data_IF_573082607834
#
_entry.id   IF_573082607834
#
_cell.length_a   1.000
_cell.length_b   1.000
_cell.length_c   1.000
_cell.angle_alpha   90.00
_cell.angle_beta   90.00
_cell.angle_gamma   90.00
#
_symmetry.space_group_name_H-M   'P 1'
#
loop_
_entity.id
_entity.type
_entity.pdbx_description
1 polymer ?
#
# COMPACT_ATOMS: atom_id res chain seq x y z
N UNK A 1 1.89 1.38 18.18
CA UNK A 1 1.88 1.59 16.65
C UNK A 1 3.39 0.86 16.50
N UNK A 2 3.64 0.60 15.68
CA UNK A 2 5.08 -0.11 15.32
C UNK A 2 5.54 0.18 14.31
N UNK A 3 7.06 0.75 14.40
CA UNK A 3 7.90 1.45 13.08
C UNK A 3 8.00 -0.21 11.97
N UNK A 4 7.77 0.27 10.55
CA UNK A 4 8.45 -0.98 10.00
C UNK A 4 8.58 -0.83 8.49
N UNK A 5 9.49 -1.46 7.56
CA UNK A 5 10.05 -0.96 6.78
C UNK A 5 9.23 -1.44 5.46
N UNK A 6 8.93 -0.25 4.46
CA UNK A 6 7.80 -0.74 3.27
C UNK A 6 8.28 -1.51 2.24
N UNK A 7 8.10 -2.66 2.11
CA UNK A 7 8.77 -3.39 0.79
C UNK A 7 8.75 -4.77 1.39
N UNK A 8 7.75 -5.77 1.44
CA UNK A 8 7.58 -7.13 1.64
C UNK A 8 8.72 -7.98 0.81
N UNK A 9 8.78 -9.42 1.59
CA UNK A 9 9.88 -10.19 0.56
C UNK A 9 9.37 -10.25 -0.51
N UNK A 10 10.65 -10.42 -2.08
CA UNK A 10 10.00 -10.52 -3.08
C UNK A 10 9.86 -11.83 -3.89
N UNK A 11 9.39 -12.39 -4.49
CA UNK A 11 9.47 -13.36 -4.80
C UNK A 11 10.57 -13.63 -5.50
N UNK A 12 11.23 -15.23 -5.04
CA UNK A 12 11.91 -15.88 -5.48
C UNK A 12 13.27 -15.88 -7.16
N UNK A 13 12.18 -15.72 -8.04
CA UNK A 13 12.44 -15.36 -9.43
C UNK A 13 12.72 -13.83 -9.58
N UNK A 14 12.47 -12.89 -9.17
CA UNK A 14 12.30 -11.21 -8.83
C UNK A 14 14.10 -11.55 -8.73
N UNK A 15 14.15 -11.89 -7.66
CA UNK A 15 15.77 -12.22 -6.97
C UNK A 15 16.77 -12.66 -7.19
N UNK A 16 16.49 -13.37 -8.51
CA UNK A 16 17.99 -13.83 -9.74
C UNK A 16 18.79 -12.79 -9.84
N UNK A 17 19.92 -13.20 -9.61
CA UNK A 17 21.11 -12.50 -9.97
C UNK A 17 20.70 -11.21 -8.80
N UNK A 18 20.06 -10.86 -8.21
CA UNK A 18 19.96 -9.88 -7.52
C UNK A 18 20.76 -9.50 -6.08
N UNK A 19 21.46 -8.99 -5.72
CA UNK A 19 22.46 -9.22 -4.35
C UNK A 19 21.95 -8.79 -3.44
N UNK A 20 20.88 -7.66 -3.40
CA UNK A 20 19.41 -7.16 -2.51
C UNK A 20 18.46 -7.44 -2.59
N UNK A 21 17.55 -7.32 -1.79
CA UNK A 21 15.93 -7.40 -1.77
C UNK A 21 15.46 -6.40 -1.91
N UNK A 22 14.72 -5.14 -2.52
CA UNK A 22 14.22 -3.99 -2.35
C UNK A 22 12.64 -3.95 -1.96
N UNK A 23 12.23 -5.09 -2.20
CA UNK A 23 10.90 -5.71 -1.66
C UNK A 23 9.90 -5.33 -2.39
N UNK A 24 8.80 -5.63 -2.19
CA UNK A 24 7.40 -5.42 -3.13
C UNK A 24 6.62 -4.07 -2.19
N UNK A 25 6.55 -3.28 -2.67
CA UNK A 25 5.64 -1.72 -1.75
C UNK A 25 4.35 -2.12 -1.90
N UNK A 26 3.52 -2.91 -3.02
CA UNK A 26 2.44 -2.93 -3.55
C UNK A 26 1.58 -4.31 -4.02
N UNK A 27 0.94 -5.22 -2.91
CA UNK A 27 0.21 -6.10 -3.37
C UNK A 27 -0.90 -6.20 -3.92
N UNK A 28 -0.99 -6.43 -5.55
CA UNK A 28 -1.99 -6.61 -6.36
C UNK A 28 -2.62 -7.96 -6.71
N UNK A 29 -1.78 -9.02 -7.09
CA UNK A 29 -2.54 -10.47 -7.38
C UNK A 29 -2.26 -11.68 -5.94
N UNK A 30 -2.80 -11.30 -4.80
CA UNK A 30 -3.02 -11.98 -4.07
C UNK A 30 -3.70 -12.94 -3.94
N UNK A 31 -3.93 -14.24 -5.32
CA UNK A 31 -4.06 -15.43 -5.30
C UNK A 31 -2.68 -16.01 -5.53
N UNK A 32 -1.63 -15.09 -5.89
CA UNK A 32 -0.44 -15.91 -6.13
C UNK A 32 -0.18 -16.68 -5.19
N UNK A 33 0.70 -17.85 -5.06
CA UNK A 33 1.27 -18.92 -3.82
C UNK A 33 2.29 -17.96 -3.17
N UNK A 34 2.81 -17.10 -3.78
CA UNK A 34 4.24 -16.25 -2.81
C UNK A 34 3.38 -15.56 -1.52
N UNK A 35 2.27 -14.90 -1.72
CA UNK A 35 1.94 -14.49 -0.46
C UNK A 35 0.65 -15.17 0.58
N UNK A 36 0.32 -16.43 0.29
CA UNK A 36 -0.89 -16.74 0.98
C UNK A 36 -0.66 -17.26 2.40
N UNK A 37 0.95 -17.44 2.80
CA UNK A 37 1.47 -17.49 4.06
C UNK A 37 1.60 -16.14 4.95
N UNK A 38 1.06 -14.68 3.99
CA UNK A 38 1.01 -13.43 5.00
C UNK A 38 -0.17 -12.80 4.40
N UNK A 39 -1.27 -13.76 3.84
CA UNK A 39 -2.43 -13.30 4.09
C UNK A 39 -3.47 -13.53 5.51
N UNK A 40 -2.50 -14.68 6.41
CA UNK A 40 -3.58 -15.07 7.31
C UNK A 40 -3.49 -13.83 8.24
N UNK A 41 -4.77 -13.47 9.44
CA UNK A 41 -4.38 -12.72 10.40
C UNK A 41 -3.69 -12.34 10.92
N UNK A 42 -2.70 -13.38 11.41
CA UNK A 42 -0.90 -12.93 12.26
C UNK A 42 -0.16 -12.01 11.57
N UNK A 43 -0.74 -11.83 10.13
CA UNK A 43 0.33 -11.33 9.51
C UNK A 43 -0.27 -10.12 8.70
N UNK A 44 -1.70 -9.07 8.93
CA UNK A 44 -2.43 -7.86 8.68
C UNK A 44 -2.40 -7.06 9.32
N UNK A 45 -1.95 -6.06 8.91
CA UNK A 45 -1.82 -4.73 9.57
C UNK A 45 -2.52 -3.36 8.89
N UNK A 46 -3.06 -2.58 9.65
CA UNK A 46 -3.42 -1.29 8.86
C UNK A 46 -2.44 -0.59 8.71
N UNK A 47 -2.18 0.53 7.30
CA UNK A 47 -1.55 1.38 7.15
C UNK A 47 -1.56 3.19 7.33
N UNK A 48 -1.89 3.60 8.43
CA UNK A 48 -2.38 5.00 8.43
C UNK A 48 -1.77 5.58 7.59
N UNK A 49 -2.90 6.83 6.72
CA UNK A 49 -2.49 7.74 5.84
C UNK A 49 -3.87 8.73 6.01
N UNK A 50 -3.41 10.18 5.78
CA UNK A 50 -4.73 10.89 5.86
C UNK A 50 -4.28 12.24 4.28
N UNK A 51 -2.87 11.74 3.40
CA UNK A 51 -3.22 11.65 2.22
C UNK A 51 -1.95 10.81 1.57
N UNK A 52 -2.57 10.46 -0.42
CA UNK A 52 -1.71 9.47 -0.95
C UNK A 52 -1.77 9.95 -2.09
N UNK A 53 -0.03 9.92 -3.01
CA UNK A 53 -0.15 10.70 -4.05
C UNK A 53 0.17 9.64 -5.47
N UNK A 54 -0.28 9.73 -6.49
CA UNK A 54 0.13 9.08 -8.06
C UNK A 54 0.91 10.24 -8.58
N UNK A 55 1.41 9.84 -9.55
CA UNK A 55 2.08 11.10 -10.60
C UNK A 55 1.32 10.31 -11.44
N UNK A 56 0.94 11.93 -12.21
CA UNK A 56 0.42 12.23 -13.55
C UNK A 56 1.78 12.43 -14.81
N UNK A 57 1.38 11.81 -15.96
CA UNK A 57 2.66 12.25 -16.82
C UNK A 57 1.83 13.36 -17.72
N UNK A 58 2.57 14.90 -17.36
CA UNK A 58 2.36 16.05 -18.38
C UNK A 58 3.17 15.98 -18.90
N UNK A 59 2.78 16.49 -20.07
CA UNK A 59 4.22 17.16 -21.48
C UNK A 59 5.56 16.11 -20.90
N UNK A 60 5.78 14.74 -20.60
CA UNK A 60 7.01 14.19 -20.12
C UNK A 60 7.33 14.03 -18.62
N UNK A 61 6.99 15.09 -18.05
CA UNK A 61 7.10 15.20 -16.26
C UNK A 61 6.32 14.53 -15.67
N UNK A 62 6.64 13.77 -14.70
CA UNK A 62 5.54 13.18 -13.58
C UNK A 62 5.86 14.55 -12.27
N UNK A 63 4.31 14.47 -12.31
CA UNK A 63 3.83 15.57 -11.27
C UNK A 63 2.99 14.78 -10.17
N UNK A 64 3.02 15.03 -8.97
CA UNK A 64 2.65 14.41 -8.02
C UNK A 64 1.04 15.02 -7.59
N UNK A 65 0.31 14.31 -7.96
CA UNK A 65 -1.31 14.43 -7.39
C UNK A 65 -1.74 14.06 -6.07
N UNK A 66 -2.02 14.40 -5.29
CA UNK A 66 -2.43 14.34 -4.05
C UNK A 66 -3.54 13.99 -3.76
N UNK A 67 -4.02 13.01 -3.28
CA UNK A 67 -5.51 12.40 -2.90
C UNK A 67 -6.29 12.00 -1.32
N UNK A 68 -6.94 12.92 -1.23
CA UNK A 68 -7.63 12.64 0.15
C UNK A 68 -9.08 11.73 0.06
N UNK A 69 -9.61 11.55 1.42
CA UNK A 69 -11.21 11.74 1.36
C UNK A 69 -12.19 12.94 1.15
N UNK A 70 -11.46 14.23 2.28
CA UNK A 70 -11.61 15.31 1.64
C UNK A 70 -10.60 16.16 1.91
N UNK A 71 -11.38 17.65 2.07
CA UNK A 71 -9.96 18.64 2.37
C UNK A 71 -9.43 18.81 4.36
N UNK A 72 -10.20 18.25 4.42
CA UNK A 72 -10.20 17.55 6.19
C UNK A 72 -9.18 17.18 6.66
N UNK A 73 -9.26 16.14 5.21
CA UNK A 73 -7.78 14.93 5.49
C UNK A 73 -7.87 13.69 6.44
N UNK A 74 -9.46 13.37 6.71
CA UNK A 74 -9.70 12.53 8.37
C UNK A 74 -8.24 11.20 7.26
N UNK A 75 -8.07 10.67 9.48
CA UNK A 75 -7.62 9.78 9.17
C UNK A 75 -8.20 8.44 8.46
N UNK A 76 -7.51 7.60 7.57
CA UNK A 76 -7.86 6.42 7.10
C UNK A 76 -6.77 5.28 7.13
N UNK A 77 -7.30 3.81 6.78
CA UNK A 77 -6.17 3.11 6.60
C UNK A 77 -6.31 2.69 5.16
N UNK A 78 -4.40 2.06 4.58
CA UNK A 78 -4.56 1.17 3.54
C UNK A 78 -4.79 -0.37 4.33
N UNK A 79 -5.21 -1.42 3.50
CA UNK A 79 -4.86 -2.80 4.09
C UNK A 79 -4.16 -3.21 4.04
N UNK A 80 -3.08 -3.47 4.93
CA UNK A 80 -1.60 -3.61 5.05
C UNK A 80 -1.65 -5.44 5.15
N UNK A 81 -0.39 -5.98 4.78
CA UNK A 81 -0.01 -7.19 5.38
C UNK A 81 1.99 -7.05 5.82
N UNK A 82 2.16 -7.36 6.84
CA UNK A 82 3.69 -7.56 7.56
C UNK A 82 4.29 -8.85 7.56
N UNK A 83 5.50 -9.05 7.98
CA UNK A 83 5.99 -10.07 8.29
C UNK A 83 7.75 -9.74 8.59
N UNK A 84 8.00 -10.62 9.59
CA UNK A 84 9.83 -10.22 10.73
C UNK A 84 9.82 -11.22 8.61
N UNK A 85 11.55 -10.81 8.50
CA UNK A 85 12.33 -10.86 7.33
C UNK A 85 13.64 -10.55 7.34
N UNK A 86 14.48 -11.79 7.25
CA UNK A 86 15.94 -12.00 7.23
C UNK A 86 16.14 -11.79 5.55
N UNK A 87 16.99 -10.44 5.48
CA UNK A 87 17.26 -10.44 4.15
C UNK A 87 18.68 -9.34 3.96
N UNK A 88 19.30 -9.49 2.95
CA UNK A 88 20.14 -8.03 2.42
C UNK A 88 19.15 -7.44 1.68
N UNK A 89 18.79 -6.26 2.87
CA UNK A 89 18.40 -5.03 2.16
C UNK A 89 19.26 -3.93 1.14
N UNK A 90 20.79 -3.82 1.66
CA UNK A 90 21.61 -2.79 1.24
C UNK A 90 23.14 -3.70 1.30
N UNK A 91 23.75 -3.80 0.86
CA UNK A 91 25.03 -4.50 0.78
C UNK A 91 26.06 -3.96 1.74
N UNK A 92 26.04 -2.84 1.94
CA UNK A 92 26.72 -1.93 2.89
C UNK A 92 25.92 -2.52 4.09
N UNK A 93 24.48 -2.91 4.58
CA UNK A 93 24.71 -3.34 6.15
C UNK A 93 24.73 -4.49 6.11
N UNK A 94 24.91 -5.47 5.05
CA UNK A 94 24.56 -7.10 5.15
C UNK A 94 23.25 -7.21 5.27
N UNK A 95 23.04 -8.78 6.06
CA UNK A 95 21.88 -9.58 6.00
C UNK A 95 21.19 -8.99 7.55
N UNK A 96 19.82 -8.38 7.26
CA UNK A 96 19.94 -7.82 8.66
C UNK A 96 17.66 -8.58 8.56
N UNK A 97 17.29 -8.62 10.02
CA UNK A 97 16.09 -9.06 10.20
C UNK A 97 15.35 -7.89 10.36
N UNK A 98 14.17 -7.34 9.76
CA UNK A 98 13.60 -6.78 9.95
C UNK A 98 11.89 -6.41 9.54
N UNK A 99 10.75 -6.07 10.29
CA UNK A 99 9.21 -5.73 10.15
C UNK A 99 9.24 -5.64 9.08
N UNK A 100 8.90 -5.82 7.97
CA UNK A 100 8.02 -4.97 6.60
C UNK A 100 7.12 -5.31 6.60
N UNK A 101 6.56 -4.45 5.40
CA UNK A 101 4.89 -4.53 5.44
C UNK A 101 4.84 -4.26 3.84
N UNK A 102 3.84 -4.10 3.36
CA UNK A 102 3.00 -3.97 1.99
C UNK A 102 1.76 -3.56 2.15
N UNK A 103 1.50 -2.98 1.43
CA UNK A 103 -0.80 -2.72 1.22
C UNK A 103 -0.86 -3.44 0.02
N UNK A 104 -2.25 -3.69 0.16
CA UNK A 104 -2.58 -4.31 -0.90
C UNK A 104 -3.10 -3.57 -2.36
N UNK A 105 -2.95 -3.46 -3.57
CA UNK A 105 -3.78 -2.70 -4.29
C UNK A 105 -4.98 -3.24 -5.10
N UNK A 106 -5.83 -2.17 -5.51
CA UNK A 106 -7.18 -2.84 -6.48
C UNK A 106 -7.19 -2.35 -7.45
N UNK A 107 -7.70 -2.21 -8.61
CA UNK A 107 -8.39 -1.14 -9.33
C UNK A 107 -8.80 -0.05 -8.96
N UNK A 108 -8.30 1.16 -10.06
CA UNK A 108 -8.52 2.44 -9.73
C UNK A 108 -10.19 2.98 -9.78
N UNK A 109 -10.65 3.66 -8.76
CA UNK A 109 -12.01 4.17 -9.16
C UNK A 109 -11.74 5.50 -10.13
N UNK A 110 -12.79 6.48 -10.57
CA UNK A 110 -12.74 7.54 -11.41
C UNK A 110 -11.54 8.69 -10.98
N UNK A 111 -11.41 9.18 -10.12
CA UNK A 111 -10.63 9.83 -9.37
C UNK A 111 -9.19 9.40 -9.69
N UNK A 112 -8.82 8.48 -8.97
CA UNK A 112 -7.43 8.02 -9.09
C UNK A 112 -6.99 7.52 -10.53
N UNK A 113 -8.12 6.71 -11.53
CA UNK A 113 -8.55 6.36 -12.83
C UNK A 113 -7.69 7.32 -14.20
N UNK A 114 -8.06 8.66 -13.40
CA UNK A 114 -7.57 10.06 -14.28
C UNK A 114 -6.17 10.08 -14.44
N UNK A 115 -5.52 9.89 -13.48
CA UNK A 115 -4.23 9.79 -13.38
C UNK A 115 -3.09 8.89 -13.18
N UNK A 116 -3.85 7.75 -12.55
CA UNK A 116 -3.29 6.39 -12.91
C UNK A 116 -4.35 4.94 -12.82
N UNK A 117 -4.57 4.87 -14.15
CA UNK A 117 -5.56 4.15 -14.72
C UNK A 117 -5.20 2.91 -14.04
N UNK A 118 -4.01 2.05 -13.46
CA UNK A 118 -3.91 0.81 -13.23
C UNK A 118 -4.33 0.39 -11.75
N UNK A 119 -4.02 1.21 -11.07
CA UNK A 119 -4.29 0.66 -9.34
C UNK A 119 -4.62 2.01 -8.24
N UNK A 120 -5.28 1.66 -7.46
CA UNK A 120 -5.13 2.23 -6.60
C UNK A 120 -5.00 1.52 -5.16
N UNK A 121 -4.55 2.10 -3.86
CA UNK A 121 -4.49 1.56 -2.57
C UNK A 121 -5.99 0.79 -2.25
N UNK A 122 -6.14 0.14 -1.43
CA UNK A 122 -7.28 -0.59 -0.63
C UNK A 122 -7.22 -0.14 0.22
N UNK A 123 -8.07 1.21 0.74
CA UNK A 123 -8.95 2.02 1.55
C UNK A 123 -9.53 1.33 2.67
N UNK A 124 -9.56 1.17 3.85
CA UNK A 124 -10.42 1.19 4.45
C UNK A 124 -10.88 2.71 5.47
N UNK A 125 -12.53 2.87 5.23
CA UNK A 125 -12.44 4.40 5.84
C UNK A 125 -13.86 3.33 7.24
N UNK A 126 -14.05 2.97 7.10
CA UNK A 126 -15.29 2.63 8.33
C UNK A 126 -14.38 1.70 9.42
N UNK A 127 -14.85 1.57 11.24
CA UNK A 127 -14.56 0.70 12.18
C UNK A 127 -14.68 -1.20 11.41
N UNK A 128 -15.63 -0.92 11.04
CA UNK A 128 -15.73 -2.75 10.73
C UNK A 128 -15.35 -3.07 9.44
N UNK A 129 -14.51 -2.00 8.64
CA UNK A 129 -13.70 -2.59 7.70
C UNK A 129 -12.27 -2.96 8.26
N UNK A 130 -12.17 -2.20 9.24
CA UNK A 130 -10.47 -2.82 9.93
C UNK A 130 -11.04 -3.81 10.63
N UNK A 131 -11.64 -3.54 11.56
CA UNK A 131 -11.85 -4.93 12.19
C UNK A 131 -11.98 -6.40 11.31
N UNK A 132 -12.78 -6.77 10.12
CA UNK A 132 -12.65 -6.99 9.65
C UNK A 132 -11.62 -7.78 8.54
N UNK A 133 -10.84 -6.87 8.26
CA UNK A 133 -9.45 -6.73 7.73
C UNK A 133 -8.57 -7.67 8.48
N UNK A 134 -8.72 -6.99 10.03
CA UNK A 134 -7.40 -7.53 10.88
C UNK A 134 -8.14 -8.63 11.13
N UNK A 135 -9.11 -9.37 11.14
CA UNK A 135 -9.66 -10.61 12.18
C UNK A 135 -10.51 -11.45 11.89
N UNK A 136 -10.86 -11.24 10.61
CA UNK A 136 -11.68 -12.18 9.80
C UNK A 136 -10.28 -13.08 9.14
N UNK A 137 -11.70 -14.29 8.45
CA UNK A 137 -10.81 -15.22 7.63
C UNK A 137 -10.13 -14.86 6.29
N UNK A 138 -9.51 -15.14 5.76
CA UNK A 138 -8.60 -14.80 4.66
C UNK A 138 -9.77 -14.58 3.47
N UNK A 139 -10.68 -15.55 2.94
CA UNK A 139 -11.78 -15.30 2.47
C UNK A 139 -12.66 -14.16 2.27
N UNK A 140 -13.13 -13.96 3.96
CA UNK A 140 -13.92 -12.48 4.17
C UNK A 140 -13.02 -11.14 3.80
N UNK A 141 -11.79 -11.45 4.93
CA UNK A 141 -11.11 -10.60 4.19
C UNK A 141 -10.54 -9.44 3.19
N UNK A 142 -10.31 -10.93 1.99
CA UNK A 142 -10.24 -10.27 0.81
C UNK A 142 -11.15 -9.87 -0.06
N UNK A 143 -12.72 -9.92 0.17
CA UNK A 143 -13.75 -9.13 -0.06
C UNK A 143 -13.57 -7.66 -0.17
N UNK A 144 -12.87 -7.10 1.19
CA UNK A 144 -12.47 -5.95 0.88
C UNK A 144 -10.84 -5.23 -0.48
N UNK A 145 -11.17 -6.20 -0.61
CA UNK A 145 -9.88 -6.05 -1.94
C UNK A 145 -10.42 -5.57 -3.20
N UNK A 146 -11.13 -4.13 -2.99
CA UNK A 146 -12.29 -3.70 -3.88
C UNK A 146 -11.74 -2.02 -4.31
N UNK A 147 -11.98 -1.22 -4.95
CA UNK A 147 -11.65 0.23 -4.71
C UNK A 147 -12.60 0.77 -4.39
N UNK A 148 -12.51 2.18 -3.63
CA UNK A 148 -13.89 2.74 -3.16
C UNK A 148 -14.37 3.52 -4.10
N UNK A 149 -15.67 3.51 -3.99
CA UNK A 149 -17.16 4.46 -4.50
C UNK A 149 -16.38 5.76 -5.59
N UNK A 150 -16.57 5.90 -6.65
CA UNK A 150 -16.50 6.87 -7.25
C UNK A 150 -16.83 7.85 -6.17
N UNK A 151 -16.56 9.27 -6.38
CA UNK A 151 -16.86 10.30 -5.68
C UNK A 151 -16.28 10.42 -4.07
N UNK A 152 -15.66 9.58 -3.53
CA UNK A 152 -15.20 8.88 -2.63
C UNK A 152 -13.57 9.43 -1.87
N UNK A 153 -12.76 10.12 -3.30
CA UNK A 153 -11.71 11.10 -3.38
C UNK A 153 -11.61 11.91 -3.93
N UNK A 154 -10.65 13.06 -3.65
CA UNK A 154 -11.09 14.27 -4.18
C UNK A 154 -9.16 14.82 -4.37
N UNK A 155 -8.77 15.48 -5.62
CA UNK A 155 -7.46 16.14 -5.20
C UNK A 155 -7.38 17.02 -4.66
N UNK A 156 -6.31 17.29 -3.59
CA UNK A 156 -6.40 18.03 -2.64
C UNK A 156 -4.92 18.92 -2.32
N UNK A 157 -3.65 18.60 -3.16
CA UNK A 157 -2.61 19.16 -3.49
C UNK A 157 -2.06 18.46 -5.04
N UNK A 158 -1.30 19.57 -5.52
CA UNK A 158 -0.47 18.82 -6.93
C UNK A 158 1.24 19.51 -6.76
N UNK A 159 2.06 18.77 -8.04
CA UNK A 159 3.03 19.56 -8.11
C UNK A 159 4.39 19.39 -7.15
N UNK A 160 4.01 19.37 -5.77
CA UNK A 160 4.79 19.13 -4.72
C UNK A 160 4.81 17.78 -4.36
N UNK A 161 6.29 17.53 -4.01
CA UNK A 161 6.78 15.91 -4.02
C UNK A 161 6.59 15.57 -2.08
N UNK A 162 5.97 16.43 -1.41
CA UNK A 162 5.26 15.90 0.01
C UNK A 162 4.10 16.99 -0.08
N UNK A 163 2.97 16.08 0.54
CA UNK A 163 2.24 17.04 1.53
C UNK A 163 2.51 17.22 2.64
N UNK A 164 2.95 18.19 3.04
CA UNK A 164 2.41 18.38 4.69
C UNK A 164 1.95 18.04 5.28
N UNK A 165 1.75 17.63 6.34
CA UNK A 165 0.36 17.75 7.35
C UNK A 165 0.36 19.41 7.89
N UNK A 166 -0.87 20.47 8.14
CA UNK A 166 -0.74 21.17 8.81
C UNK A 166 -0.38 20.77 10.34
N UNK A 167 0.72 21.77 11.26
CA UNK A 167 0.68 21.70 12.25
C UNK A 167 -0.22 21.57 13.68
#
# INVERSE_FOLDING_TARGET
MSMMSWGMPSPKFVLKNRKTDSGVTNVRNTKSPHWRRWLKTEHRCVVPFTSFSEYETRDGKKIPIWFALNEERPLAFFAGIWTEWTSVRKLKEGETTNDLFAFLTTDANVEVGRVHPKAMPVILTEPDEIDTWLRADTEEALTLQRPLPDGALQVVAEGARRDPAED
#
